data_IF_139663765966
#
_entry.id   IF_139663765966
#
_cell.length_a   1.000
_cell.length_b   1.000
_cell.length_c   1.000
_cell.angle_alpha   90.00
_cell.angle_beta   90.00
_cell.angle_gamma   90.00
#
_symmetry.space_group_name_H-M   'P 1'
#
loop_
_entity.id
_entity.type
_entity.pdbx_description
1 polymer ?
#
# COMPACT_ATOMS: atom_id res chain seq x y z
N UNK A 1 -24.71 4.23 -31.95
CA UNK A 1 -25.43 3.18 -32.38
C UNK A 1 -24.18 2.01 -32.21
N UNK A 2 -24.10 0.70 -31.92
CA UNK A 2 -22.66 -0.60 -32.52
C UNK A 2 -23.20 -0.77 -33.63
N UNK A 3 -22.51 -1.13 -34.51
CA UNK A 3 -22.98 -1.66 -35.85
C UNK A 3 -22.15 -2.98 -36.31
N UNK A 4 -21.38 -3.40 -35.04
CA UNK A 4 -20.89 -4.63 -35.24
C UNK A 4 -20.11 -5.00 -34.18
N UNK A 5 -19.63 -6.47 -34.26
CA UNK A 5 -18.67 -6.87 -32.71
C UNK A 5 -17.51 -5.87 -32.74
N UNK A 6 -16.63 -5.49 -33.07
CA UNK A 6 -15.26 -4.73 -32.95
C UNK A 6 -15.87 -3.51 -32.40
N UNK A 7 -16.88 -2.68 -32.79
CA UNK A 7 -17.18 -1.61 -32.17
C UNK A 7 -17.94 -1.94 -30.59
N UNK A 8 -18.54 -3.16 -30.37
CA UNK A 8 -19.24 -3.89 -29.29
C UNK A 8 -17.99 -4.06 -28.11
N UNK A 9 -16.88 -4.95 -28.74
CA UNK A 9 -16.06 -5.24 -28.00
C UNK A 9 -14.73 -4.01 -27.45
N UNK A 10 -14.44 -2.90 -28.11
CA UNK A 10 -14.01 -1.95 -28.15
C UNK A 10 -14.40 -0.83 -27.11
N UNK A 11 -16.00 -0.90 -27.59
CA UNK A 11 -16.67 -0.11 -25.74
C UNK A 11 -16.68 -0.65 -24.70
N UNK A 12 -16.73 -2.27 -24.68
CA UNK A 12 -16.88 -2.85 -23.23
C UNK A 12 -15.09 -3.24 -23.06
N UNK A 13 -13.99 -2.62 -23.87
CA UNK A 13 -12.73 -2.71 -23.34
C UNK A 13 -12.13 -0.88 -22.81
N UNK A 14 -13.17 -0.06 -23.58
CA UNK A 14 -12.86 1.90 -23.55
C UNK A 14 -13.41 1.58 -22.33
N UNK A 15 -13.04 3.12 -21.72
CA UNK A 15 -12.96 3.38 -20.15
C UNK A 15 -15.24 4.26 -20.54
N UNK A 16 -15.79 4.55 -21.50
CA UNK A 16 -17.05 5.35 -21.89
C UNK A 16 -17.84 4.17 -20.90
N UNK A 17 -17.50 2.59 -20.65
CA UNK A 17 -18.83 2.40 -19.50
C UNK A 17 -19.05 3.41 -18.88
N UNK A 18 -19.99 2.99 -18.03
CA UNK A 18 -19.90 3.34 -16.55
C UNK A 18 -19.10 2.64 -15.52
N UNK A 19 -18.68 3.00 -14.61
CA UNK A 19 -18.28 2.21 -13.80
C UNK A 19 -19.17 1.53 -12.63
N UNK A 20 -20.17 1.74 -12.34
CA UNK A 20 -20.93 0.68 -12.01
C UNK A 20 -21.87 -0.58 -13.09
N UNK A 21 -21.77 -0.75 -13.77
CA UNK A 21 -22.55 -1.47 -14.71
C UNK A 21 -21.24 -2.89 -15.13
N UNK A 22 -21.39 -3.87 -14.27
CA UNK A 22 -20.79 -4.87 -14.22
C UNK A 22 -20.35 -5.46 -15.47
N UNK A 23 -21.07 -5.31 -17.08
CA UNK A 23 -21.03 -5.63 -18.37
C UNK A 23 -22.01 -6.06 -18.99
N UNK A 24 -22.04 -7.33 -19.95
CA UNK A 24 -23.25 -7.58 -21.25
C UNK A 24 -23.42 -8.83 -20.53
N UNK A 25 -24.34 -9.50 -21.03
CA UNK A 25 -24.85 -10.66 -21.36
C UNK A 25 -24.90 -11.20 -22.83
N UNK A 26 -24.88 -11.88 -23.62
CA UNK A 26 -24.85 -11.51 -24.43
C UNK A 26 -26.04 -13.38 -25.26
N UNK A 27 -26.20 -13.42 -26.12
CA UNK A 27 -27.38 -14.46 -26.23
C UNK A 27 -27.37 -14.82 -28.07
N UNK A 28 -26.86 -15.78 -28.40
CA UNK A 28 -26.98 -15.99 -29.59
C UNK A 28 -28.23 -16.65 -30.06
N UNK A 29 -29.26 -16.95 -31.09
CA UNK A 29 -30.39 -17.62 -31.46
C UNK A 29 -30.99 -18.84 -31.24
N UNK A 30 -29.84 -19.62 -30.97
CA UNK A 30 -29.80 -20.93 -29.93
C UNK A 30 -29.92 -20.72 -28.43
N UNK A 31 -29.77 -19.73 -27.89
CA UNK A 31 -30.43 -19.09 -26.55
C UNK A 31 -28.38 -19.85 -25.75
N UNK A 32 -27.94 -19.83 -26.64
CA UNK A 32 -26.37 -19.85 -25.77
C UNK A 32 -25.91 -18.27 -25.50
N UNK A 33 -25.42 -18.08 -24.23
CA UNK A 33 -25.16 -17.26 -23.35
C UNK A 33 -23.37 -17.00 -23.62
N UNK A 34 -22.80 -15.73 -23.83
CA UNK A 34 -21.51 -15.63 -23.43
C UNK A 34 -21.71 -14.15 -22.40
N UNK A 35 -20.50 -13.32 -21.83
CA UNK A 35 -20.51 -12.57 -21.21
C UNK A 35 -19.48 -11.95 -21.37
N UNK A 36 -19.36 -10.48 -21.58
CA UNK A 36 -18.33 -9.25 -21.60
C UNK A 36 -18.41 -8.93 -20.56
N UNK A 37 -17.69 -8.63 -19.67
CA UNK A 37 -17.26 -7.84 -19.18
C UNK A 37 -16.39 -6.61 -19.41
N UNK A 38 -17.52 -5.22 -18.40
CA UNK A 38 -16.89 -3.75 -18.34
C UNK A 38 -15.48 -4.35 -17.86
N UNK A 39 -14.22 -3.04 -18.50
CA UNK A 39 -12.66 -3.24 -17.82
C UNK A 39 -12.88 -2.08 -16.84
N UNK A 40 -13.63 -0.97 -17.13
CA UNK A 40 -13.61 0.01 -15.63
C UNK A 40 -14.00 -0.67 -14.91
N UNK A 41 -15.48 -1.40 -14.95
CA UNK A 41 -15.62 -1.87 -13.45
C UNK A 41 -14.82 -2.78 -12.81
N UNK A 42 -14.00 -3.33 -13.49
CA UNK A 42 -13.44 -4.84 -13.29
C UNK A 42 -11.77 -4.27 -12.40
N UNK A 43 -11.78 -2.98 -13.08
CA UNK A 43 -10.61 -2.50 -12.31
C UNK A 43 -10.98 -1.61 -11.47
N UNK A 44 -12.06 -1.09 -10.93
CA UNK A 44 -12.55 -0.51 -9.82
C UNK A 44 -12.82 -1.37 -9.04
N UNK A 45 -13.26 -2.57 -9.32
CA UNK A 45 -12.94 -4.09 -8.18
C UNK A 45 -11.87 -4.35 -7.61
N UNK A 46 -10.56 -4.38 -8.48
CA UNK A 46 -9.59 -4.89 -8.14
C UNK A 46 -8.93 -3.98 -7.21
N UNK A 47 -9.17 -2.48 -7.63
CA UNK A 47 -8.80 -1.06 -6.63
C UNK A 47 -9.10 -1.23 -5.22
N UNK A 48 -10.46 -1.61 -5.48
CA UNK A 48 -11.31 -1.97 -4.18
C UNK A 48 -10.79 -2.92 -3.16
N UNK A 49 -10.69 -4.05 -4.01
CA UNK A 49 -9.63 -5.10 -3.26
C UNK A 49 -10.50 -5.72 -2.23
N UNK A 50 -9.35 -6.94 -1.40
CA UNK A 50 -10.47 -7.26 0.12
C UNK A 50 -10.15 -6.40 1.29
N UNK A 51 -11.94 -5.79 1.34
CA UNK A 51 -11.92 -4.91 2.55
C UNK A 51 -11.61 -5.55 3.87
N UNK A 52 -11.35 -6.66 4.23
CA UNK A 52 -11.20 -7.03 5.28
C UNK A 52 -9.75 -6.97 5.89
N UNK A 53 -9.16 -6.09 4.61
CA UNK A 53 -7.40 -5.70 5.11
C UNK A 53 -7.47 -4.07 5.03
N UNK A 54 -8.01 -3.66 5.29
CA UNK A 54 -8.20 -2.16 4.59
C UNK A 54 -6.66 -1.93 5.26
N UNK A 55 -6.60 -1.62 5.83
CA UNK A 55 -4.58 -1.42 6.19
C UNK A 55 -3.94 -1.74 5.68
N UNK A 56 -3.81 -3.18 5.13
CA UNK A 56 -3.23 -3.26 4.27
C UNK A 56 -3.67 -2.86 2.30
N UNK A 57 -4.41 -2.51 2.39
CA UNK A 57 -4.96 -2.08 1.37
C UNK A 57 -4.62 -0.35 1.10
N UNK A 58 -4.57 0.17 2.10
CA UNK A 58 -3.85 1.30 2.25
C UNK A 58 -2.45 1.88 1.97
N UNK A 59 -1.70 1.04 3.02
CA UNK A 59 -0.38 0.69 2.46
C UNK A 59 0.05 0.23 0.92
N UNK A 60 -0.56 -0.54 0.42
CA UNK A 60 -0.69 -0.78 -0.93
C UNK A 60 -1.19 0.13 -2.08
N UNK A 61 -2.05 0.69 -1.85
CA UNK A 61 -2.34 2.44 -2.62
C UNK A 61 -1.37 3.00 -2.25
N UNK A 62 -1.01 3.08 -1.41
CA UNK A 62 0.37 4.55 -0.94
C UNK A 62 1.28 4.50 -1.77
N UNK A 63 2.15 2.98 -1.82
CA UNK A 63 2.99 2.11 -2.44
C UNK A 63 3.07 2.35 -3.62
N UNK A 64 1.94 2.31 -4.35
CA UNK A 64 1.43 2.28 -6.06
C UNK A 64 1.40 3.58 -6.74
N UNK A 65 1.49 4.95 -5.60
CA UNK A 65 0.33 5.88 -5.62
C UNK A 65 -0.44 6.25 -6.16
N UNK A 66 -1.74 5.47 -5.85
CA UNK A 66 -3.16 5.19 -6.35
C UNK A 66 -4.38 5.93 -5.18
N UNK A 67 -3.30 6.39 -3.99
CA UNK A 67 -4.53 7.29 -2.66
C UNK A 67 -5.52 7.72 -3.11
N UNK A 68 -4.88 8.59 -4.01
CA UNK A 68 -6.04 9.75 -4.36
C UNK A 68 -7.11 9.26 -5.21
N UNK A 69 -6.35 8.20 -6.25
CA UNK A 69 -7.50 7.84 -7.49
C UNK A 69 -8.53 6.93 -6.62
N UNK A 70 -8.08 6.14 -6.16
CA UNK A 70 -8.85 5.23 -4.77
C UNK A 70 -10.04 6.36 -4.13
N UNK A 71 -9.43 7.03 -3.36
CA UNK A 71 -10.67 7.96 -2.83
C UNK A 71 -11.68 8.94 -3.66
N UNK A 72 -11.03 9.32 -4.73
CA UNK A 72 -12.10 9.48 -5.74
C UNK A 72 -13.37 8.89 -6.04
N UNK A 73 -13.72 7.34 -6.00
CA UNK A 73 -14.20 6.79 -6.16
C UNK A 73 -15.14 5.72 -4.80
N UNK A 74 -14.07 5.99 -3.55
CA UNK A 74 -14.38 5.53 -2.50
C UNK A 74 -14.08 6.56 -1.43
N UNK A 75 -14.85 7.80 -1.15
CA UNK A 75 -14.71 8.56 -0.51
C UNK A 75 -15.05 8.39 0.92
N UNK A 76 -15.85 7.54 1.24
CA UNK A 76 -16.33 6.90 2.27
C UNK A 76 -15.28 6.82 3.52
N UNK A 77 -14.01 5.83 2.67
CA UNK A 77 -12.88 5.72 3.26
C UNK A 77 -11.98 6.88 3.47
N UNK A 78 -12.11 7.89 3.63
CA UNK A 78 -10.97 9.19 3.82
C UNK A 78 -10.81 8.89 5.34
N UNK A 79 -11.56 9.21 6.25
CA UNK A 79 -11.69 8.94 7.40
C UNK A 79 -10.65 8.10 7.94
N UNK A 80 -10.90 6.62 7.71
CA UNK A 80 -10.26 5.52 8.33
C UNK A 80 -8.93 5.57 7.15
N UNK A 81 -8.94 6.34 6.08
CA UNK A 81 -7.17 6.33 5.78
C UNK A 81 -6.80 7.29 6.62
N UNK A 82 -7.05 8.62 7.03
CA UNK A 82 -6.40 9.43 8.02
C UNK A 82 -5.87 8.72 9.01
N UNK A 83 -6.78 7.81 10.06
CA UNK A 83 -6.11 7.18 11.02
C UNK A 83 -5.26 6.42 10.52
N UNK A 84 -4.96 5.70 9.40
CA UNK A 84 -4.23 4.87 9.15
C UNK A 84 -2.29 5.17 8.56
N UNK A 85 -2.71 6.61 8.18
CA UNK A 85 -1.90 7.89 7.79
C UNK A 85 -1.21 8.21 9.00
N UNK A 86 -2.06 8.86 10.09
CA UNK A 86 -1.31 9.11 11.55
C UNK A 86 -0.43 7.67 12.31
N UNK A 87 -0.99 6.85 11.81
CA UNK A 87 -0.80 5.35 12.59
C UNK A 87 1.21 5.22 11.84
N UNK A 88 0.99 5.52 10.83
CA UNK A 88 2.20 5.34 9.94
C UNK A 88 3.34 6.25 10.06
N UNK A 89 2.78 7.59 9.79
CA UNK A 89 3.72 8.57 10.39
C UNK A 89 4.27 7.94 11.72
N UNK A 90 3.14 8.27 12.93
CA UNK A 90 3.95 8.22 14.29
C UNK A 90 5.01 6.64 14.19
N UNK A 91 4.66 5.90 13.43
CA UNK A 91 5.93 4.44 13.64
C UNK A 91 7.09 4.58 12.45
N UNK A 92 6.76 5.56 11.48
CA UNK A 92 8.34 6.12 10.78
C UNK A 92 8.65 7.33 11.74
N UNK A 93 8.36 8.01 12.51
CA UNK A 93 8.68 8.86 13.37
C UNK A 93 10.13 7.87 14.36
N UNK A 94 9.16 6.87 15.26
CA UNK A 94 9.69 5.91 16.20
C UNK A 94 10.89 5.17 15.80
N UNK A 95 10.71 5.07 14.17
CA UNK A 95 12.24 4.71 13.37
C UNK A 95 13.00 5.01 13.40
N UNK A 96 12.94 6.54 12.77
CA UNK A 96 13.85 7.72 12.93
C UNK A 96 14.15 7.75 14.26
N UNK A 97 13.69 8.02 15.15
CA UNK A 97 14.07 7.86 16.84
C UNK A 97 15.76 6.90 17.07
N UNK A 98 14.92 5.77 16.86
CA UNK A 98 15.80 4.72 16.99
C UNK A 98 16.94 4.99 15.96
N UNK A 99 16.96 4.98 14.65
CA UNK A 99 18.12 5.29 14.17
C UNK A 99 18.91 6.69 14.59
N UNK A 100 17.89 7.57 15.38
CA UNK A 100 18.80 8.62 15.63
C UNK A 100 19.79 8.30 16.83
N UNK A 101 19.32 7.49 18.06
CA UNK A 101 19.60 6.60 18.99
C UNK A 101 20.45 6.04 19.15
N UNK A 102 20.45 4.70 17.87
CA UNK A 102 21.37 4.22 17.69
C UNK A 102 22.43 4.34 17.28
N UNK A 103 23.11 5.06 15.81
CA UNK A 103 23.76 5.01 15.24
C UNK A 103 24.21 6.47 14.87
N UNK A 104 23.92 7.44 15.34
CA UNK A 104 24.08 8.84 15.69
C UNK A 104 24.35 9.51 16.95
N UNK A 105 23.50 9.15 17.69
CA UNK A 105 23.75 9.70 19.25
C UNK A 105 24.82 8.41 20.02
N UNK A 106 24.37 7.31 19.53
CA UNK A 106 25.27 6.05 19.86
C UNK A 106 24.49 5.80 21.61
N UNK A 107 23.59 6.39 21.87
CA UNK A 107 22.86 6.16 23.32
C UNK A 107 22.52 4.60 23.69
N UNK A 108 22.21 3.84 22.49
CA UNK A 108 21.71 2.15 21.98
C UNK A 108 22.27 1.69 21.61
N UNK A 109 22.55 0.13 21.80
CA UNK A 109 22.93 -0.80 20.83
C UNK A 109 22.16 -1.16 19.62
N UNK A 110 22.01 -1.34 18.36
CA UNK A 110 20.89 -2.13 18.06
C UNK A 110 20.39 -3.36 18.39
N UNK A 111 21.06 -3.97 19.26
CA UNK A 111 20.06 -5.05 19.92
C UNK A 111 19.42 -4.93 21.04
N UNK A 112 19.50 -3.24 21.45
CA UNK A 112 19.09 -2.85 22.54
C UNK A 112 17.36 -2.16 21.87
N UNK A 113 17.46 -2.28 20.71
CA UNK A 113 16.03 -1.53 19.56
C UNK A 113 15.11 -2.55 20.03
N UNK A 114 13.48 -1.70 19.85
CA UNK A 114 12.70 -3.56 19.47
C UNK A 114 12.73 -3.97 18.47
N UNK A 115 12.05 -5.54 18.60
CA UNK A 115 12.33 -6.62 17.41
C UNK A 115 11.98 -6.16 16.17
N UNK A 116 10.61 -5.66 16.16
CA UNK A 116 10.20 -5.08 14.33
C UNK A 116 11.18 -3.93 14.01
N UNK A 117 11.88 -3.22 14.42
CA UNK A 117 12.66 -2.02 14.13
C UNK A 117 14.33 -2.21 13.79
N UNK A 118 14.91 -3.72 14.25
CA UNK A 118 16.26 -4.02 13.96
C UNK A 118 16.80 -4.65 12.66
N UNK A 119 15.89 -5.23 11.54
CA UNK A 119 16.32 -5.75 10.67
C UNK A 119 15.97 -4.53 9.33
N UNK A 120 14.92 -3.30 9.58
CA UNK A 120 15.03 -2.25 9.34
C UNK A 120 15.98 -1.01 9.40
N UNK A 121 16.32 -0.88 10.44
CA UNK A 121 17.68 -0.23 11.17
C UNK A 121 19.54 -0.56 10.40
N UNK A 122 19.21 -1.37 10.47
CA UNK A 122 20.14 -2.48 9.96
C UNK A 122 20.98 -2.00 8.49
N UNK A 123 19.30 -2.38 7.66
CA UNK A 123 19.66 -2.08 6.38
C UNK A 123 19.14 -0.66 5.77
N UNK A 124 18.93 0.05 6.85
CA UNK A 124 18.89 1.58 6.43
C UNK A 124 20.64 1.95 7.00
N UNK A 125 21.13 1.41 7.70
CA UNK A 125 22.53 1.86 8.35
C UNK A 125 23.95 0.89 7.01
N UNK A 126 23.52 0.58 6.96
CA UNK A 126 24.06 -0.86 5.53
C UNK A 126 23.93 0.04 4.25
N UNK A 127 22.80 0.78 3.99
CA UNK A 127 22.88 1.66 2.70
C UNK A 127 23.23 3.17 2.78
N UNK A 128 23.39 3.59 3.93
CA UNK A 128 23.84 4.85 4.88
C UNK A 128 25.27 4.91 4.46
N UNK A 129 26.08 3.52 4.91
CA UNK A 129 27.76 3.50 4.85
C UNK A 129 27.93 3.19 3.36
N UNK A 130 27.57 2.52 2.29
CA UNK A 130 27.63 2.35 1.22
C UNK A 130 27.36 3.09 0.26
N UNK A 131 26.40 4.26 0.24
CA UNK A 131 25.65 4.96 -0.79
C UNK A 131 25.80 6.05 -0.55
N UNK A 132 25.07 6.64 0.64
CA UNK A 132 24.86 7.98 1.09
C UNK A 132 26.26 8.54 1.82
N UNK A 133 26.98 7.95 2.39
CA UNK A 133 27.81 8.81 3.28
C UNK A 133 29.01 8.75 2.10
N UNK A 134 29.35 8.02 1.00
CA UNK A 134 30.11 8.31 0.18
C UNK A 134 29.78 9.65 -0.85
N UNK A 135 28.53 9.72 -0.50
CA UNK A 135 28.42 11.14 -1.48
C UNK A 135 27.64 11.97 -0.26
N UNK A 136 28.48 12.09 0.63
CA UNK A 136 28.39 13.50 1.86
C UNK A 136 26.94 13.62 2.21
N UNK A 137 25.68 12.70 1.79
CA UNK A 137 24.53 12.58 2.18
C UNK A 137 24.31 12.22 3.97
N UNK A 138 23.22 12.70 4.07
CA UNK A 138 23.31 12.53 5.63
C UNK A 138 21.44 11.78 5.92
N UNK A 139 21.19 10.63 6.88
CA UNK A 139 20.23 10.43 7.07
C UNK A 139 18.99 10.76 7.44
N UNK A 140 17.87 11.57 7.29
CA UNK A 140 16.96 12.19 7.54
C UNK A 140 15.41 11.53 7.31
N UNK A 141 14.84 12.46 8.24
CA UNK A 141 13.28 11.61 8.08
C UNK A 141 12.48 11.56 6.92
N UNK A 142 13.25 12.53 6.24
CA UNK A 142 12.52 12.47 4.85
C UNK A 142 13.42 11.36 3.82
N UNK A 143 14.38 11.12 4.45
CA UNK A 143 15.15 9.84 3.79
C UNK A 143 14.23 8.84 4.04
N UNK A 144 14.11 8.18 5.67
CA UNK A 144 13.30 7.25 6.19
C UNK A 144 12.14 6.88 5.86
N UNK A 145 11.44 8.09 5.50
CA UNK A 145 9.88 8.35 5.16
C UNK A 145 10.01 7.41 3.77
N UNK A 146 10.93 7.97 2.41
CA UNK A 146 10.74 7.33 1.11
C UNK A 146 10.89 5.77 1.32
N UNK A 147 12.13 5.62 2.09
CA UNK A 147 12.43 4.12 2.16
C UNK A 147 11.50 3.44 2.92
N UNK A 148 10.84 3.68 3.56
CA UNK A 148 9.29 3.42 4.47
C UNK A 148 8.45 3.02 3.37
N UNK A 149 8.55 3.78 2.00
CA UNK A 149 7.64 3.28 0.97
C UNK A 149 8.14 2.68 -0.09
N UNK A 150 9.26 2.75 -0.45
CA UNK A 150 9.47 2.19 -1.42
C UNK A 150 10.37 1.38 -1.06
N UNK A 151 10.98 0.67 -0.56
CA UNK A 151 12.03 -0.30 -0.06
C UNK A 151 11.01 -1.24 0.59
N UNK A 152 10.24 -1.29 1.94
CA UNK A 152 9.15 -2.20 2.47
C UNK A 152 8.07 -2.51 2.07
N UNK A 153 8.20 -4.20 1.66
CA UNK A 153 6.79 -4.45 1.29
C UNK A 153 5.66 -4.72 2.58
N UNK A 154 4.24 -3.86 2.19
CA UNK A 154 3.12 -3.51 2.23
C UNK A 154 2.48 -4.39 3.98
N UNK A 155 2.77 -5.68 3.28
CA UNK A 155 2.54 -6.88 4.16
C UNK A 155 3.59 -6.97 5.65
N UNK A 156 5.23 -6.49 4.91
CA UNK A 156 6.15 -6.68 6.02
C UNK A 156 5.68 -5.32 6.96
N UNK A 157 5.67 -4.36 6.34
CA UNK A 157 5.50 -3.09 6.80
C UNK A 157 3.49 -3.43 8.06
N UNK A 158 3.10 -3.50 7.23
CA UNK A 158 1.94 -4.22 8.06
C UNK A 158 2.33 -4.75 9.83
N UNK A 159 2.97 -5.87 9.31
CA UNK A 159 3.44 -6.76 10.72
C UNK A 159 4.16 -5.85 11.77
N UNK A 160 5.02 -4.82 10.90
CA UNK A 160 5.73 -4.52 12.32
C UNK A 160 5.26 -3.49 12.45
N UNK A 161 4.28 -2.76 11.81
CA UNK A 161 3.19 -1.68 12.49
C UNK A 161 2.77 -2.43 13.91
N UNK A 162 1.97 -3.57 13.35
CA UNK A 162 1.27 -4.17 14.36
C UNK A 162 1.95 -4.86 15.40
N UNK A 163 3.12 -5.51 15.16
CA UNK A 163 4.22 -6.05 15.85
C UNK A 163 3.76 -6.01 17.84
N UNK A 164 3.39 -4.63 18.34
CA UNK A 164 3.52 -4.27 19.67
C UNK A 164 2.08 -5.16 19.90
N UNK A 165 1.35 -5.00 19.59
CA UNK A 165 -0.19 -5.36 19.54
C UNK A 165 -0.34 -6.82 19.61
N UNK A 166 0.43 -7.49 18.74
CA UNK A 166 0.27 -8.98 18.09
C UNK A 166 1.00 -9.24 19.49
N UNK A 167 2.19 -8.85 20.41
CA UNK A 167 2.91 -9.48 21.53
C UNK A 167 2.13 -9.38 22.37
N UNK A 168 1.44 -8.20 22.81
CA UNK A 168 0.34 -7.86 24.23
C UNK A 168 -0.94 -8.99 24.00
N UNK A 169 -1.29 -9.57 23.06
CA UNK A 169 -2.39 -10.82 22.51
C UNK A 169 -1.46 -11.94 23.24
N UNK A 170 -0.67 -11.75 22.82
CA UNK A 170 0.22 -13.24 22.97
C UNK A 170 0.65 -13.72 24.51
N UNK A 171 0.87 -12.73 25.10
CA UNK A 171 1.40 -12.78 26.91
C UNK A 171 0.14 -12.55 27.55
N UNK A 172 -0.88 -12.30 26.97
CA UNK A 172 -2.69 -12.78 27.83
C UNK A 172 -3.09 -14.03 27.96
N UNK A 173 -2.53 -15.02 27.20
CA UNK A 173 -2.94 -16.29 27.01
C UNK A 173 -1.99 -17.60 27.54
#
# INVERSE_FOLDING_TARGET
>A
RISNWIDFTDLCSGEDLPYDMVGFVIYNKDGVRTKIRNIAYENLKRLKGNLQKMFLQYLTLRKNNQLSYFLKFFPEYSAEFEIYKKKLYNWTYQLFDHYVDAFILKKKRLKECPFEFKPILYNIQKEYLEMLKPNNRKVTFKYISSYVKECIPPKKLMFCINYPLNNKLLEKV
#
